data_IF_213277385758
#
_entry.id   IF_213277385758
#
_cell.length_a   1.000
_cell.length_b   1.000
_cell.length_c   1.000
_cell.angle_alpha   90.00
_cell.angle_beta   90.00
_cell.angle_gamma   90.00
#
_symmetry.space_group_name_H-M   'P 1'
#
loop_
_entity.id
_entity.type
_entity.pdbx_description
1 polymer ?
#
# COMPACT_ATOMS: atom_id res chain seq x y z
N UNK A 1 11.06 -32.19 -33.92
CA UNK A 1 10.48 -32.60 -32.86
C UNK A 1 9.41 -31.61 -32.82
N UNK A 2 8.24 -32.21 -32.87
CA UNK A 2 7.07 -31.66 -32.90
C UNK A 2 6.30 -31.16 -31.15
N UNK A 3 6.14 -30.04 -31.23
CA UNK A 3 5.88 -29.05 -30.06
C UNK A 3 4.74 -30.12 -29.36
N UNK A 4 4.56 -31.20 -27.74
CA UNK A 4 3.72 -31.52 -27.23
C UNK A 4 2.15 -30.66 -26.95
N UNK A 5 0.95 -31.05 -27.53
CA UNK A 5 -0.60 -30.91 -27.32
C UNK A 5 -0.35 -29.99 -26.22
N UNK A 6 0.02 -29.84 -25.14
CA UNK A 6 -0.18 -29.10 -24.19
C UNK A 6 0.45 -27.42 -24.65
N UNK A 7 1.19 -27.57 -25.64
CA UNK A 7 1.31 -25.97 -26.61
C UNK A 7 0.38 -25.43 -27.59
N UNK A 8 -0.57 -26.21 -27.64
CA UNK A 8 -1.35 -26.32 -28.69
C UNK A 8 -2.49 -25.80 -27.55
N UNK A 9 -2.63 -26.05 -26.88
CA UNK A 9 -3.90 -25.85 -25.68
C UNK A 9 -4.20 -24.22 -25.73
N UNK A 10 -5.42 -23.94 -25.51
CA UNK A 10 -6.08 -22.69 -25.35
C UNK A 10 -5.72 -21.62 -25.28
N UNK A 11 -5.02 -21.18 -26.22
CA UNK A 11 -4.36 -19.68 -25.18
C UNK A 11 -5.43 -18.28 -24.95
N UNK A 12 -6.40 -18.81 -24.33
CA UNK A 12 -7.25 -18.04 -23.61
C UNK A 12 -6.80 -17.14 -22.32
N UNK A 13 -5.48 -16.71 -21.95
CA UNK A 13 -4.74 -16.59 -20.88
C UNK A 13 -4.75 -14.84 -21.13
N UNK A 14 -5.39 -14.32 -20.22
CA UNK A 14 -5.22 -13.20 -19.28
C UNK A 14 -4.19 -12.53 -19.98
N UNK A 15 -4.08 -10.99 -20.71
CA UNK A 15 -3.28 -10.50 -21.66
C UNK A 15 -1.89 -9.38 -20.44
N UNK A 16 -0.93 -9.46 -20.61
CA UNK A 16 -0.02 -9.06 -19.97
C UNK A 16 0.48 -8.11 -20.40
N UNK A 17 0.95 -7.11 -19.86
CA UNK A 17 2.02 -5.99 -20.36
C UNK A 17 2.92 -6.00 -21.76
N UNK A 18 3.39 -7.57 -21.77
CA UNK A 18 4.36 -7.57 -22.56
C UNK A 18 3.70 -8.73 -23.33
N UNK A 19 2.48 -8.97 -23.89
CA UNK A 19 1.83 -9.40 -24.89
C UNK A 19 0.71 -8.34 -25.50
N UNK A 20 0.76 -8.60 -27.33
CA UNK A 20 -0.02 -7.69 -27.99
C UNK A 20 0.99 -6.80 -28.92
N UNK A 21 0.78 -6.71 -30.25
CA UNK A 21 1.45 -5.34 -30.73
C UNK A 21 0.93 -3.97 -30.75
N UNK A 22 1.74 -3.40 -30.16
CA UNK A 22 1.05 -1.67 -30.39
C UNK A 22 -0.51 -1.56 -29.26
N UNK A 23 -0.11 -2.56 -27.86
CA UNK A 23 -1.17 -2.68 -27.00
C UNK A 23 -0.94 -1.64 -25.82
N UNK A 24 -1.60 -1.20 -25.33
CA UNK A 24 -0.84 -0.29 -23.94
C UNK A 24 -1.67 -0.56 -22.51
N UNK A 25 -1.11 -1.83 -21.77
CA UNK A 25 -1.87 -1.99 -20.62
C UNK A 25 -1.02 -1.58 -19.05
N UNK A 26 -1.58 -0.43 -18.71
CA UNK A 26 -1.31 -0.19 -16.96
C UNK A 26 -1.15 -0.83 -16.34
N UNK A 27 -0.33 -0.46 -15.07
CA UNK A 27 0.16 -1.66 -13.84
C UNK A 27 -0.38 -1.05 -12.83
N UNK A 28 -1.69 -0.07 -12.56
CA UNK A 28 -1.84 0.64 -11.61
C UNK A 28 -1.08 1.32 -11.15
N UNK A 29 -0.08 2.12 -11.34
CA UNK A 29 0.47 3.27 -10.51
C UNK A 29 -0.25 4.45 -10.37
N UNK A 30 -1.30 4.59 -11.19
CA UNK A 30 -2.41 5.91 -10.64
C UNK A 30 -2.37 7.13 -12.08
N UNK A 31 -3.05 8.20 -11.75
CA UNK A 31 -3.28 9.05 -12.64
C UNK A 31 -2.46 10.13 -12.24
N UNK A 32 -1.02 10.58 -12.62
CA UNK A 32 -0.32 11.95 -11.90
C UNK A 32 -0.48 13.05 -12.89
N UNK A 33 -1.39 13.19 -13.59
CA UNK A 33 -1.24 14.07 -14.52
C UNK A 33 -2.23 14.04 -15.76
N UNK A 34 -2.49 14.85 -16.67
CA UNK A 34 -3.10 14.26 -18.05
C UNK A 34 -2.23 14.39 -19.16
N UNK A 35 -2.96 13.91 -20.37
CA UNK A 35 -2.20 14.15 -21.39
C UNK A 35 -2.44 15.19 -22.42
N UNK A 36 -2.00 15.52 -23.10
CA UNK A 36 -1.65 17.10 -23.51
C UNK A 36 -1.89 16.49 -25.02
N UNK A 37 -3.19 17.51 -25.73
CA UNK A 37 -3.82 17.16 -27.42
C UNK A 37 -2.53 17.35 -28.03
N UNK A 38 -0.95 16.88 -27.88
CA UNK A 38 -0.05 16.91 -28.59
C UNK A 38 0.60 15.42 -28.00
N UNK A 39 0.15 15.11 -27.22
CA UNK A 39 0.92 13.15 -26.92
C UNK A 39 1.73 13.59 -25.80
N UNK A 40 2.22 14.97 -25.49
CA UNK A 40 2.82 15.37 -24.20
C UNK A 40 2.18 14.85 -22.80
N UNK A 41 2.80 14.66 -21.91
CA UNK A 41 2.24 14.45 -20.06
C UNK A 41 2.03 15.81 -19.41
N UNK A 42 1.45 16.67 -18.82
CA UNK A 42 1.46 17.11 -17.85
C UNK A 42 0.92 16.91 -16.59
N UNK A 43 2.21 17.13 -15.43
CA UNK A 43 1.78 16.80 -14.43
C UNK A 43 1.14 17.82 -13.46
N UNK A 44 0.13 16.66 -12.27
CA UNK A 44 -0.47 17.16 -11.47
C UNK A 44 -0.07 17.07 -10.06
N UNK A 45 0.38 18.42 -9.55
CA UNK A 45 1.33 18.19 -8.55
C UNK A 45 0.78 17.63 -6.85
N UNK A 46 -0.51 17.98 -7.15
CA UNK A 46 -1.60 17.48 -6.14
C UNK A 46 -2.00 16.29 -5.92
N UNK A 47 -1.98 15.21 -7.16
CA UNK A 47 -2.05 14.38 -6.97
C UNK A 47 -0.69 13.05 -7.07
N UNK A 48 0.26 14.03 -6.35
CA UNK A 48 1.39 13.21 -6.68
C UNK A 48 1.71 12.87 -5.15
N UNK A 49 1.90 12.02 -4.98
CA UNK A 49 1.79 11.18 -3.58
C UNK A 49 3.47 11.10 -3.00
N UNK A 50 3.28 11.60 -1.96
CA UNK A 50 4.96 12.32 -1.38
C UNK A 50 4.81 11.22 0.13
N UNK A 51 5.62 10.83 0.88
CA UNK A 51 6.03 9.69 1.69
C UNK A 51 6.65 10.74 2.82
N UNK A 52 6.58 11.26 3.68
CA UNK A 52 7.07 12.53 4.36
C UNK A 52 7.73 11.29 5.51
N UNK A 53 9.30 12.01 5.82
CA UNK A 53 9.59 11.57 7.19
C UNK A 53 9.05 12.14 8.60
N UNK A 54 9.18 11.19 9.14
CA UNK A 54 8.95 12.14 10.60
C UNK A 54 10.67 13.04 10.65
N UNK A 55 10.30 13.76 11.31
CA UNK A 55 11.65 14.91 11.70
C UNK A 55 11.88 14.53 13.32
N UNK A 56 13.30 14.23 13.43
CA UNK A 56 14.17 14.16 14.34
C UNK A 56 14.74 12.77 14.25
N UNK A 57 15.29 12.07 15.85
CA UNK A 57 15.89 11.55 15.85
C UNK A 57 15.09 9.96 16.09
N UNK A 58 15.30 8.77 15.66
CA UNK A 58 14.35 7.70 16.05
C UNK A 58 14.76 6.80 17.52
N UNK A 59 15.00 7.25 18.29
CA UNK A 59 15.52 5.83 19.34
C UNK A 59 14.88 4.51 19.39
N UNK A 60 13.53 4.45 18.66
CA UNK A 60 12.80 3.01 18.57
C UNK A 60 13.32 2.18 17.45
N UNK A 61 13.05 0.90 18.12
CA UNK A 61 14.07 -0.03 17.03
C UNK A 61 12.88 -0.48 16.84
N UNK A 62 12.72 -1.65 15.26
CA UNK A 62 11.46 -2.29 14.51
C UNK A 62 11.53 -3.83 16.05
N UNK A 63 12.31 -4.12 16.78
CA UNK A 63 12.14 -5.22 17.37
C UNK A 63 12.64 -5.13 19.20
N UNK A 64 11.75 -5.68 19.87
CA UNK A 64 11.82 -5.30 21.77
C UNK A 64 12.59 -6.31 21.85
N UNK A 65 14.08 -5.96 22.78
CA UNK A 65 14.07 -7.72 23.50
C UNK A 65 13.39 -8.50 23.86
N UNK A 66 13.93 -9.43 23.91
CA UNK A 66 12.85 -10.84 24.25
C UNK A 66 12.87 -11.04 25.86
N UNK A 67 13.64 -10.08 26.68
CA UNK A 67 13.88 -10.25 27.91
C UNK A 67 12.42 -9.31 28.28
N UNK A 68 12.08 -8.71 27.88
CA UNK A 68 10.55 -7.69 27.86
C UNK A 68 9.00 -8.24 27.64
N UNK A 69 8.64 -8.44 28.86
CA UNK A 69 7.50 -9.11 28.85
C UNK A 69 6.26 -8.28 28.14
N UNK A 70 5.77 -8.94 27.35
CA UNK A 70 4.56 -8.28 26.75
C UNK A 70 3.19 -7.88 27.81
N UNK A 71 2.98 -6.81 27.53
CA UNK A 71 1.81 -5.99 28.83
C UNK A 71 0.41 -6.40 28.19
N UNK A 72 -0.40 -6.55 28.44
CA UNK A 72 -1.61 -6.85 28.26
C UNK A 72 -2.34 -5.14 28.65
N UNK A 73 -2.96 -4.72 28.18
CA UNK A 73 -4.16 -3.52 28.36
C UNK A 73 -4.77 -3.80 29.55
N UNK A 74 -5.07 -2.97 30.46
CA UNK A 74 -5.43 -2.70 31.67
C UNK A 74 -7.16 -2.05 31.59
N UNK A 75 -8.34 -2.34 30.95
CA UNK A 75 -9.48 -1.44 31.08
C UNK A 75 -10.44 -2.07 31.87
N UNK A 76 -11.16 -1.01 32.32
CA UNK A 76 -12.67 -1.13 33.20
C UNK A 76 -13.63 -2.26 32.82
N UNK A 77 -14.54 -3.01 33.27
CA UNK A 77 -15.11 -4.76 32.95
C UNK A 77 -16.16 -3.69 31.53
N UNK A 78 -15.85 -4.62 30.44
CA UNK A 78 -16.59 -4.17 29.20
C UNK A 78 -16.35 -3.20 28.42
N UNK A 79 -14.93 -2.60 29.09
CA UNK A 79 -14.17 -1.17 27.80
C UNK A 79 -13.37 -1.97 27.63
N UNK A 80 -13.07 -0.98 26.14
CA UNK A 80 -11.82 -1.46 25.47
C UNK A 80 -10.84 -0.45 25.35
N UNK A 81 -9.79 0.25 24.84
CA UNK A 81 -8.49 0.65 24.51
C UNK A 81 -9.37 1.97 23.16
N UNK A 82 -10.55 1.75 22.92
CA UNK A 82 -11.14 2.65 21.58
C UNK A 82 -12.31 3.80 22.39
N UNK A 83 -12.74 3.09 23.47
CA UNK A 83 -13.90 3.73 23.94
C UNK A 83 -13.82 5.23 24.65
N UNK A 84 -14.34 6.55 23.85
CA UNK A 84 -14.17 7.81 24.07
C UNK A 84 -13.86 8.05 25.77
N UNK A 85 -15.20 7.33 26.72
CA UNK A 85 -14.77 7.66 27.84
C UNK A 85 -13.29 7.48 28.56
N UNK A 86 -12.87 6.25 28.54
CA UNK A 86 -11.48 5.47 28.99
C UNK A 86 -10.51 6.63 28.32
N UNK A 87 -10.51 7.29 27.01
CA UNK A 87 -9.54 8.24 26.74
C UNK A 87 -10.03 9.25 27.32
N UNK A 88 -11.12 9.69 27.14
CA UNK A 88 -11.22 11.47 28.25
C UNK A 88 -11.07 11.38 29.91
N UNK A 89 -10.89 10.10 30.24
CA UNK A 89 -10.41 9.85 31.74
C UNK A 89 -8.81 10.30 31.54
N UNK A 90 -8.01 9.18 30.36
CA UNK A 90 -6.76 9.22 30.91
C UNK A 90 -6.12 10.52 30.48
N UNK A 91 -7.24 11.51 29.51
CA UNK A 91 -6.63 12.62 28.95
C UNK A 91 -6.93 13.96 30.03
N UNK A 92 -7.49 13.57 30.99
CA UNK A 92 -7.78 14.53 31.89
C UNK A 92 -6.98 14.30 33.21
N UNK A 93 -6.34 13.07 33.59
CA UNK A 93 -5.48 12.53 34.54
C UNK A 93 -4.07 13.42 34.20
#
# INVERSE_FOLDING_TARGET
MNPSTICSGARRLQMTTKMGHQYYRGTRTGKMGQITNKGGFSVEWTRVRTFVPPAGNCDLLPYVSSKVKPLKGAYPKGANGLDGSVYYDLAKS
#
